data_IF_543938842361
#
_entry.id   IF_543938842361
#
_cell.length_a   1.000
_cell.length_b   1.000
_cell.length_c   1.000
_cell.angle_alpha   90.00
_cell.angle_beta   90.00
_cell.angle_gamma   90.00
#
_symmetry.space_group_name_H-M   'P 1'
#
loop_
_entity.id
_entity.type
_entity.pdbx_description
1 polymer ?
#
# COMPACT_ATOMS: atom_id res chain seq x y z
N UNK A 1 -6.18 17.50 -6.30
CA UNK A 1 -6.90 17.85 -5.46
C UNK A 1 -6.92 17.09 -3.97
N UNK A 2 -7.57 17.59 -2.78
CA UNK A 2 -7.00 16.82 -1.52
C UNK A 2 -7.23 15.57 -1.66
N UNK A 3 -8.20 14.75 -1.99
CA UNK A 3 -8.74 13.80 -2.48
C UNK A 3 -7.75 12.63 -2.89
N UNK A 4 -7.29 12.77 -4.01
CA UNK A 4 -6.06 12.63 -4.64
C UNK A 4 -4.97 12.67 -3.91
N UNK A 5 -4.30 13.54 -2.98
CA UNK A 5 -3.20 13.13 -2.11
C UNK A 5 -3.61 12.52 -1.27
N UNK A 6 -5.03 12.09 -0.48
CA UNK A 6 -5.28 10.98 0.69
C UNK A 6 -5.40 10.07 0.10
N UNK A 7 -5.94 9.73 -1.20
CA UNK A 7 -5.71 8.49 -2.12
C UNK A 7 -4.19 8.10 -2.26
N UNK A 8 -3.41 8.85 -2.16
CA UNK A 8 -1.82 8.38 -2.36
C UNK A 8 -1.31 7.80 -1.18
N UNK A 9 -1.88 9.17 -0.37
CA UNK A 9 -1.17 8.66 0.96
C UNK A 9 -1.43 7.23 1.86
N UNK A 10 -2.93 6.90 0.90
CA UNK A 10 -3.88 5.37 1.13
C UNK A 10 -2.59 4.36 0.62
N UNK A 11 -2.58 4.49 -0.51
CA UNK A 11 -1.90 3.42 -1.34
C UNK A 11 -0.53 3.27 -0.47
N UNK A 12 -0.25 4.39 -0.17
CA UNK A 12 1.42 4.02 0.28
C UNK A 12 1.25 3.31 1.71
N UNK A 13 0.57 4.03 2.87
CA UNK A 13 -0.06 2.92 3.56
C UNK A 13 -0.17 1.59 3.84
N UNK A 14 -0.85 1.29 2.71
CA UNK A 14 -1.80 -0.14 2.64
C UNK A 14 0.04 -0.84 1.95
N UNK A 15 0.83 -0.57 0.97
CA UNK A 15 2.11 -1.04 1.02
C UNK A 15 2.94 -1.49 1.43
N UNK A 16 2.83 -0.78 2.64
CA UNK A 16 3.93 -0.89 4.06
C UNK A 16 3.06 -2.16 4.75
N UNK A 17 1.86 -2.25 4.88
CA UNK A 17 1.16 -3.27 5.67
C UNK A 17 0.93 -4.52 4.83
N UNK A 18 1.12 -4.48 3.75
CA UNK A 18 1.10 -5.47 2.77
C UNK A 18 2.49 -6.26 2.54
N UNK A 19 3.55 -5.44 2.92
CA UNK A 19 5.13 -6.04 3.02
C UNK A 19 5.10 -6.37 4.70
N UNK A 20 4.77 -6.10 5.58
CA UNK A 20 4.49 -6.66 6.68
C UNK A 20 3.85 -7.88 6.63
N UNK A 21 3.23 -8.49 5.69
CA UNK A 21 2.00 -9.61 4.98
C UNK A 21 0.92 -9.45 6.09
N UNK A 22 -0.01 -8.40 6.66
CA UNK A 22 -1.06 -7.86 7.02
C UNK A 22 -1.84 -8.38 6.42
N UNK A 23 -3.12 -9.31 6.74
CA UNK A 23 -4.15 -9.51 6.19
C UNK A 23 -4.93 -8.50 5.23
N UNK A 24 -5.54 -8.85 4.14
CA UNK A 24 -6.47 -7.54 3.54
C UNK A 24 -7.52 -7.18 4.29
N UNK A 25 -8.29 -7.93 5.27
CA UNK A 25 -9.29 -7.79 5.73
C UNK A 25 -8.92 -6.55 6.85
N UNK A 26 -8.09 -6.98 7.43
CA UNK A 26 -7.01 -5.98 8.73
C UNK A 26 -6.64 -4.93 8.13
N UNK A 27 -6.43 -5.15 6.88
CA UNK A 27 -5.78 -3.37 6.30
C UNK A 27 -6.76 -2.99 6.07
N UNK A 28 -7.94 -3.54 5.64
CA UNK A 28 -9.02 -2.39 5.29
C UNK A 28 -9.83 -2.18 6.38
N UNK A 29 -10.18 -2.70 7.60
CA UNK A 29 -10.63 -1.96 8.92
C UNK A 29 -9.58 -1.17 9.61
N UNK A 30 -8.07 -1.25 9.31
CA UNK A 30 -7.56 -0.23 10.17
C UNK A 30 -7.11 1.17 9.05
N UNK A 31 -7.43 1.20 7.74
CA UNK A 31 -7.44 2.48 6.96
C UNK A 31 -8.63 2.75 6.37
N UNK A 32 -9.86 2.18 6.19
CA UNK A 32 -10.88 2.39 5.72
C UNK A 32 -10.71 2.30 4.14
N UNK A 33 -9.65 1.60 3.46
CA UNK A 33 -9.67 1.52 2.58
C UNK A 33 -10.40 0.15 1.57
N UNK A 34 -10.54 0.42 0.38
CA UNK A 34 -11.47 -0.52 -0.03
C UNK A 34 -10.45 -2.08 -0.50
N UNK A 35 -11.26 -2.76 -0.34
CA UNK A 35 -10.66 -4.13 -0.50
C UNK A 35 -9.96 -4.45 -2.22
N UNK A 36 -11.01 -3.53 -3.17
CA UNK A 36 -10.37 -3.45 -4.24
C UNK A 36 -9.20 -2.37 -4.27
N UNK A 37 -9.13 -1.53 -4.00
CA UNK A 37 -7.77 -0.84 -3.89
C UNK A 37 -6.96 -1.39 -3.32
N UNK A 38 -7.04 -2.11 -2.32
CA UNK A 38 -6.13 -3.48 -1.46
C UNK A 38 -4.84 -4.12 -2.31
N UNK A 39 -6.13 -4.54 -3.45
CA UNK A 39 -6.09 -5.64 -4.23
C UNK A 39 -4.81 -5.17 -5.71
N UNK A 40 -5.27 -3.89 -5.94
CA UNK A 40 -4.82 -3.23 -6.57
C UNK A 40 -3.24 -3.19 -6.19
N UNK A 41 -3.26 -2.38 -4.95
CA UNK A 41 -1.80 -2.10 -4.29
C UNK A 41 -0.87 -3.50 -4.29
N UNK A 42 -1.40 -4.43 -4.02
CA UNK A 42 -0.95 -5.79 -3.48
C UNK A 42 -0.37 -6.28 -5.03
N UNK A 43 -0.84 -5.80 -6.65
CA UNK A 43 -0.55 -6.40 -7.91
C UNK A 43 0.42 -5.23 -7.69
N UNK A 44 0.74 -4.12 -7.79
CA UNK A 44 1.52 -3.50 -8.17
C UNK A 44 2.78 -3.77 -7.25
N UNK A 45 2.48 -4.15 -6.21
CA UNK A 45 4.12 -4.35 -5.22
C UNK A 45 4.83 -5.92 -5.34
N UNK A 46 3.84 -6.46 -6.32
CA UNK A 46 4.01 -8.04 -6.40
C UNK A 46 4.66 -7.83 -7.74
N UNK A 47 4.26 -7.37 -8.94
CA UNK A 47 3.85 -7.74 -10.53
C UNK A 47 4.40 -6.39 -11.09
N UNK A 48 4.56 -5.12 -10.00
CA UNK A 48 4.95 -3.99 -10.75
C UNK A 48 6.44 -3.57 -11.28
N UNK A 49 7.28 -2.66 -11.69
CA UNK A 49 8.34 -1.79 -10.84
C UNK A 49 8.63 -2.02 -9.99
N UNK A 50 9.13 -2.51 -9.22
CA UNK A 50 9.16 -2.00 -7.75
C UNK A 50 9.36 -1.24 -6.97
N UNK A 51 8.90 -0.14 -7.67
CA UNK A 51 8.92 1.23 -7.22
C UNK A 51 8.55 1.20 -5.19
N UNK A 52 7.10 0.43 -5.44
CA UNK A 52 6.92 0.54 -3.71
C UNK A 52 7.99 0.18 -2.95
N UNK A 53 9.10 -1.19 -3.39
CA UNK A 53 9.90 -1.87 -2.27
C UNK A 53 11.16 -0.83 -2.48
N UNK A 54 11.84 -0.17 -3.56
CA UNK A 54 12.84 0.76 -3.70
C UNK A 54 12.54 2.31 -2.51
N UNK A 55 11.19 2.64 -2.67
CA UNK A 55 11.15 3.83 -1.96
C UNK A 55 11.47 3.34 -0.42
N UNK A 56 11.01 2.03 -0.28
CA UNK A 56 10.78 1.48 1.19
C UNK A 56 12.38 1.27 1.42
N UNK A 57 12.67 0.55 0.66
CA UNK A 57 14.41 0.22 1.00
C UNK A 57 15.66 1.71 0.98
N UNK A 58 15.41 2.89 0.42
CA UNK A 58 15.86 4.29 0.70
C UNK A 58 15.22 5.13 2.07
N UNK A 59 14.60 4.76 2.62
CA UNK A 59 13.74 4.97 3.59
C UNK A 59 13.71 3.82 4.69
N UNK A 60 15.11 2.67 4.62
CA UNK A 60 15.02 2.14 5.76
C UNK A 60 13.96 1.25 6.39
N UNK A 61 12.85 1.47 5.53
CA UNK A 61 11.54 0.41 6.24
C UNK A 61 11.12 -1.26 5.88
N UNK A 62 12.65 -1.58 4.69
CA UNK A 62 12.86 -2.85 4.47
C UNK A 62 14.22 -2.91 4.32
#
# INVERSE_FOLDING_TARGET
TPAELEGLVDRWRVAQMLVQKIPYRQIAAETAVSTATIVRVARFLNNGNDGYRTIMRRMGKI
#
